data_IF_689456005349
#
_entry.id   IF_689456005349
#
_cell.length_a   1.000
_cell.length_b   1.000
_cell.length_c   1.000
_cell.angle_alpha   90.00
_cell.angle_beta   90.00
_cell.angle_gamma   90.00
#
_symmetry.space_group_name_H-M   'P 1'
#
loop_
_entity.id
_entity.type
_entity.pdbx_description
1 polymer ?
#
# COMPACT_ATOMS: atom_id res chain seq x y z
N UNK A 1 -36.03 36.28 54.28
CA UNK A 1 -35.05 35.04 54.10
C UNK A 1 -35.82 34.20 53.26
N UNK A 2 -35.93 33.87 51.66
CA UNK A 2 -35.82 32.94 51.06
C UNK A 2 -34.93 32.86 49.82
N UNK A 3 -34.07 32.41 50.00
CA UNK A 3 -33.05 31.89 48.85
C UNK A 3 -33.27 30.94 47.86
N UNK A 4 -33.62 31.20 46.50
CA UNK A 4 -34.06 30.14 46.02
C UNK A 4 -32.30 30.20 44.99
N UNK A 5 -32.10 29.31 45.10
CA UNK A 5 -30.85 29.06 44.17
C UNK A 5 -30.82 28.09 42.82
N UNK A 6 -31.50 28.96 41.57
CA UNK A 6 -31.55 27.86 40.41
C UNK A 6 -30.02 27.56 40.08
N UNK A 7 -29.92 26.18 40.25
CA UNK A 7 -28.37 25.12 39.38
C UNK A 7 -28.71 25.34 37.79
N UNK A 8 -28.27 26.14 36.80
CA UNK A 8 -28.07 26.24 35.79
C UNK A 8 -27.14 24.83 35.84
N UNK A 9 -27.41 23.50 34.61
CA UNK A 9 -26.59 22.76 34.46
C UNK A 9 -26.52 23.03 32.46
N UNK A 10 -25.56 23.69 32.47
CA UNK A 10 -24.83 23.57 31.45
C UNK A 10 -24.23 22.60 30.75
N UNK A 11 -25.79 21.85 29.57
CA UNK A 11 -24.86 20.97 29.04
C UNK A 11 -23.90 21.53 27.90
N UNK A 12 -22.84 20.89 27.90
CA UNK A 12 -21.29 21.57 27.24
C UNK A 12 -21.23 20.42 25.76
N UNK A 13 -22.04 20.66 25.03
CA UNK A 13 -21.91 20.14 23.44
C UNK A 13 -20.67 19.90 23.51
N UNK A 14 -20.37 18.63 23.56
CA UNK A 14 -18.66 18.09 23.21
C UNK A 14 -18.54 18.10 21.67
N UNK A 15 -18.60 19.13 20.73
CA UNK A 15 -18.60 19.27 19.63
C UNK A 15 -16.79 18.30 18.99
N UNK A 16 -16.63 16.86 19.32
CA UNK A 16 -15.82 16.16 19.07
C UNK A 16 -15.38 16.08 17.32
N UNK A 17 -14.45 17.01 17.02
CA UNK A 17 -13.87 17.14 15.86
C UNK A 17 -13.07 15.29 15.97
N UNK A 18 -13.48 14.54 14.95
CA UNK A 18 -13.34 13.24 14.70
C UNK A 18 -12.73 13.72 13.65
N UNK A 19 -10.95 13.41 13.76
CA UNK A 19 -10.13 13.47 12.40
C UNK A 19 -10.81 12.28 11.57
N UNK A 20 -11.00 12.76 10.36
CA UNK A 20 -11.21 11.98 9.11
C UNK A 20 -9.85 11.07 8.82
N UNK A 21 -9.51 10.45 8.98
CA UNK A 21 -8.49 9.42 8.57
C UNK A 21 -8.95 9.03 7.36
N UNK A 22 -7.81 10.01 6.66
CA UNK A 22 -7.65 9.21 4.47
C UNK A 22 -8.00 8.23 4.00
N UNK A 23 -8.15 7.46 4.14
CA UNK A 23 -7.72 6.24 3.60
C UNK A 23 -7.14 6.42 2.49
N UNK A 24 -6.20 6.19 1.68
CA UNK A 24 -5.35 6.38 0.91
C UNK A 24 -6.04 4.89 -0.03
N UNK A 25 -6.77 4.96 -0.91
CA UNK A 25 -7.41 3.86 -2.19
C UNK A 25 -6.52 2.76 -2.52
N UNK A 26 -7.19 1.39 -2.45
CA UNK A 26 -6.89 0.33 -2.80
C UNK A 26 -6.36 0.13 -4.48
N UNK A 27 -5.27 -0.18 -4.66
CA UNK A 27 -4.87 -0.54 -6.05
C UNK A 27 -4.29 -2.30 -6.22
N UNK A 28 -5.42 -2.98 -5.89
CA UNK A 28 -5.10 -4.55 -5.83
C UNK A 28 -4.36 -5.37 -7.13
N UNK A 29 -4.10 -4.88 -7.98
CA UNK A 29 -4.25 -5.40 -9.24
C UNK A 29 -3.20 -4.63 -10.14
N UNK A 30 -2.42 -5.14 -11.66
CA UNK A 30 -1.88 -4.75 -12.49
C UNK A 30 -3.16 -3.35 -12.81
N UNK A 31 -2.63 -2.12 -13.15
CA UNK A 31 -2.92 -1.41 -13.37
C UNK A 31 -4.89 -0.72 -12.33
N UNK A 32 -4.70 -1.13 -11.84
CA UNK A 32 -5.35 -1.02 -10.28
C UNK A 32 -7.22 -1.16 -10.50
N UNK A 33 -7.60 -0.20 -10.18
CA UNK A 33 -9.19 -0.79 -10.15
C UNK A 33 -9.84 -0.69 -11.54
N UNK A 34 -10.28 -1.86 -11.71
CA UNK A 34 -10.83 -2.20 -13.24
C UNK A 34 -9.59 -2.29 -14.17
N UNK A 35 -8.82 -2.64 -13.89
CA UNK A 35 -7.48 -2.17 -14.43
C UNK A 35 -7.45 -1.06 -15.68
N UNK A 36 -7.69 -0.14 -15.23
CA UNK A 36 -8.01 1.71 -15.65
C UNK A 36 -6.68 2.17 -16.20
N UNK A 37 -5.48 2.08 -15.17
CA UNK A 37 -4.97 2.57 -14.88
C UNK A 37 -4.57 4.40 -14.44
N UNK A 38 -5.97 4.47 -13.75
CA UNK A 38 -5.85 5.65 -13.59
C UNK A 38 -6.33 5.73 -11.85
N UNK A 39 -5.89 6.89 -11.05
CA UNK A 39 -6.25 7.19 -9.75
C UNK A 39 -7.62 7.50 -9.38
N UNK A 40 -8.27 6.91 -8.72
CA UNK A 40 -9.72 7.46 -8.65
C UNK A 40 -10.09 9.15 -8.36
N UNK A 41 -9.22 9.41 -7.08
CA UNK A 41 -9.16 10.66 -7.03
C UNK A 41 -8.24 11.62 -7.96
N UNK A 42 -8.50 12.88 -7.94
CA UNK A 42 -7.92 13.77 -8.19
C UNK A 42 -7.15 14.55 -7.24
N UNK A 43 -6.35 13.91 -6.76
CA UNK A 43 -4.95 14.97 -5.84
C UNK A 43 -4.03 15.33 -6.37
N UNK A 44 -3.28 16.47 -6.25
CA UNK A 44 -2.25 17.31 -6.19
C UNK A 44 -1.13 16.11 -6.23
N UNK A 45 -0.49 15.46 -6.89
CA UNK A 45 0.79 14.48 -6.97
C UNK A 45 1.90 15.45 -6.84
N UNK A 46 2.93 15.01 -5.89
CA UNK A 46 4.30 15.78 -5.91
C UNK A 46 4.68 15.93 -7.26
N UNK A 47 5.19 17.46 -7.27
CA UNK A 47 5.79 17.94 -8.75
C UNK A 47 7.34 17.52 -8.84
N UNK A 48 7.95 17.07 -7.40
CA UNK A 48 9.38 15.70 -7.81
C UNK A 48 8.95 15.09 -6.99
N UNK A 49 9.99 13.85 -7.20
CA UNK A 49 10.71 13.06 -6.20
C UNK A 49 12.25 12.60 -6.78
N UNK A 50 12.65 12.50 -5.50
CA UNK A 50 14.27 12.20 -5.84
C UNK A 50 14.75 11.76 -4.51
N UNK A 51 16.14 11.11 -4.49
CA UNK A 51 16.18 10.35 -3.27
C UNK A 51 16.18 11.23 -1.88
N UNK A 52 16.46 12.00 -1.61
CA UNK A 52 16.09 12.86 -0.59
C UNK A 52 14.70 13.53 -0.38
N UNK A 53 13.92 13.66 -1.65
CA UNK A 53 12.81 14.83 -1.82
C UNK A 53 11.65 13.99 -2.36
N UNK A 54 10.95 13.77 -1.07
CA UNK A 54 9.51 13.14 -1.08
C UNK A 54 9.51 11.73 -1.63
N UNK A 55 10.51 11.18 -1.17
CA UNK A 55 10.59 9.86 -0.63
C UNK A 55 10.21 9.56 0.61
N UNK A 56 9.53 8.63 0.67
CA UNK A 56 8.52 8.72 2.25
C UNK A 56 9.49 7.06 3.02
N UNK A 57 9.88 6.45 2.33
CA UNK A 57 11.22 4.92 2.43
C UNK A 57 11.63 4.81 1.10
N UNK A 58 13.04 3.82 1.07
CA UNK A 58 13.37 3.64 0.24
C UNK A 58 14.51 1.96 0.58
N UNK A 59 14.53 0.93 -0.06
CA UNK A 59 15.03 -0.49 0.38
C UNK A 59 15.44 -1.18 -0.72
N UNK A 60 16.92 -2.03 -0.67
CA UNK A 60 16.97 -2.82 -1.10
C UNK A 60 16.37 -3.82 -1.40
N UNK A 61 15.72 -4.53 -2.60
CA UNK A 61 14.85 -5.42 -3.20
C UNK A 61 15.43 -6.20 -3.91
N UNK A 62 14.85 -7.48 -4.05
CA UNK A 62 15.06 -8.70 -4.87
C UNK A 62 14.81 -8.35 -6.17
N UNK A 63 15.46 -8.87 -7.55
CA UNK A 63 15.59 -8.05 -8.59
C UNK A 63 14.02 -8.63 -9.23
N UNK A 64 12.92 -8.01 -10.58
CA UNK A 64 11.82 -8.59 -10.53
C UNK A 64 11.46 -7.37 -11.55
N UNK A 65 10.54 -7.29 -12.38
CA UNK A 65 9.64 -6.80 -13.25
C UNK A 65 8.02 -6.52 -12.91
N UNK A 66 8.14 -7.27 -11.99
CA UNK A 66 7.02 -6.73 -11.27
C UNK A 66 6.56 -5.18 -10.92
N UNK A 67 4.91 -5.11 -10.80
CA UNK A 67 4.10 -3.86 -10.62
C UNK A 67 3.21 -3.91 -9.07
N UNK A 68 3.42 -3.34 -7.97
CA UNK A 68 3.15 -3.69 -7.26
C UNK A 68 1.20 -3.85 -6.99
N UNK A 69 0.88 -4.55 -6.25
CA UNK A 69 -0.36 -4.15 -5.83
C UNK A 69 -0.60 -3.79 -4.39
N UNK A 70 -1.46 -3.00 -4.44
CA UNK A 70 -1.69 -2.18 -2.88
C UNK A 70 -3.37 -2.48 -1.82
N UNK A 71 -2.93 -2.81 -0.80
CA UNK A 71 -4.53 -3.40 -0.27
C UNK A 71 -4.04 -2.59 1.49
N UNK A 72 -5.16 -1.58 1.89
CA UNK A 72 -4.84 -0.92 2.98
C UNK A 72 -3.51 -0.99 3.49
N UNK A 73 -2.44 -1.06 4.66
CA UNK A 73 -0.89 -1.04 4.77
C UNK A 73 -0.11 -2.05 4.59
N UNK A 74 -0.73 -3.09 3.55
CA UNK A 74 0.01 -3.82 2.71
C UNK A 74 0.17 -3.48 1.13
N UNK A 75 1.54 -3.93 0.76
CA UNK A 75 2.15 -3.58 -0.20
C UNK A 75 2.83 -4.95 -0.98
N UNK A 76 2.38 -5.70 -2.02
CA UNK A 76 2.73 -6.75 -2.53
C UNK A 76 3.55 -6.78 -3.93
N UNK A 77 4.49 -7.35 -4.57
CA UNK A 77 5.77 -7.43 -5.31
C UNK A 77 5.57 -9.01 -5.55
N UNK A 78 6.56 -9.19 -6.91
CA UNK A 78 6.87 -10.47 -7.26
C UNK A 78 7.86 -10.63 -7.33
N UNK A 79 9.09 -11.24 -7.22
CA UNK A 79 10.25 -11.05 -7.22
C UNK A 79 11.13 -12.52 -7.47
N UNK A 80 12.47 -12.55 -8.27
CA UNK A 80 12.97 -13.68 -8.02
C UNK A 80 14.54 -13.73 -7.30
N UNK A 81 15.03 -14.97 -6.86
CA UNK A 81 16.11 -14.85 -6.01
C UNK A 81 16.48 -15.86 -5.54
N UNK A 82 17.85 -16.35 -5.79
CA UNK A 82 17.99 -17.43 -5.40
C UNK A 82 17.69 -19.00 -5.93
N UNK A 83 17.28 -19.03 -7.41
CA UNK A 83 16.42 -19.91 -8.61
C UNK A 83 14.80 -19.64 -7.52
N UNK A 84 14.54 -18.75 -7.11
CA UNK A 84 13.20 -19.11 -6.47
C UNK A 84 12.17 -17.65 -6.93
N UNK A 85 11.04 -18.20 -7.20
CA UNK A 85 10.31 -17.48 -7.30
C UNK A 85 9.07 -16.94 -5.89
N UNK A 86 9.09 -15.53 -5.81
CA UNK A 86 8.79 -15.28 -4.87
C UNK A 86 7.40 -13.98 -4.64
N UNK A 87 6.56 -14.27 -3.96
CA UNK A 87 5.77 -12.88 -3.58
C UNK A 87 5.91 -12.46 -2.32
N UNK A 88 6.08 -11.23 -2.25
CA UNK A 88 6.70 -10.63 -1.18
C UNK A 88 5.88 -9.42 -0.86
N UNK A 89 5.56 -9.48 0.77
CA UNK A 89 4.81 -8.49 1.30
C UNK A 89 5.42 -8.05 2.42
N UNK A 90 5.10 -6.43 1.78
CA UNK A 90 5.46 -5.43 2.69
C UNK A 90 4.82 -4.76 3.88
N UNK A 91 5.24 -3.92 4.55
CA UNK A 91 4.43 -2.89 5.19
C UNK A 91 4.83 -1.35 4.11
N UNK A 92 3.68 -1.05 3.92
CA UNK A 92 2.77 0.32 2.80
C UNK A 92 3.55 1.28 3.85
N UNK A 93 3.76 1.62 4.77
CA UNK A 93 3.88 2.53 5.80
C UNK A 93 6.05 3.04 5.74
N UNK A 94 6.48 1.72 5.81
CA UNK A 94 7.50 1.51 6.26
C UNK A 94 8.53 0.92 5.22
N UNK A 95 8.00 0.24 4.52
CA UNK A 95 8.54 -0.51 3.30
C UNK A 95 9.35 -2.10 3.79
N UNK A 96 9.15 -2.59 5.19
CA UNK A 96 9.52 -3.16 5.78
C UNK A 96 8.87 -4.70 5.47
N UNK A 97 9.85 -5.68 4.99
CA UNK A 97 9.17 -7.00 4.54
C UNK A 97 8.02 -7.87 6.13
N UNK A 98 7.10 -7.80 5.83
CA UNK A 98 6.13 -8.75 6.94
C UNK A 98 6.39 -10.15 6.66
N UNK A 99 6.36 -10.51 5.28
CA UNK A 99 6.37 -12.11 5.36
C UNK A 99 6.75 -12.39 3.33
N UNK A 100 7.42 -13.63 3.21
CA UNK A 100 7.29 -13.75 1.19
C UNK A 100 6.97 -15.17 1.63
N UNK A 101 6.52 -16.03 0.33
CA UNK A 101 5.84 -16.85 0.13
C UNK A 101 6.75 -17.55 -1.28
N UNK A 102 7.29 -18.62 -1.17
CA UNK A 102 7.82 -19.33 -2.86
C UNK A 102 6.46 -19.55 -3.55
N UNK A 103 6.72 -18.90 -5.02
CA UNK A 103 5.75 -19.58 -5.73
C UNK A 103 6.10 -21.34 -6.21
N UNK A 104 6.05 -22.22 -6.93
CA UNK A 104 6.34 -23.73 -6.62
C UNK A 104 7.13 -23.31 -8.62
N UNK A 105 7.59 -23.87 -8.54
CA UNK A 105 7.91 -24.59 -9.76
C UNK A 105 8.92 -25.67 -10.13
N UNK A 106 9.10 -26.42 -10.95
CA UNK A 106 9.93 -27.55 -11.26
C UNK A 106 11.28 -27.15 -12.02
N UNK A 107 11.21 -25.74 -12.98
CA UNK A 107 12.84 -25.54 -13.55
C UNK A 107 11.72 -23.82 -14.06
N UNK A 108 12.89 -23.22 -14.03
CA UNK A 108 12.87 -21.49 -14.37
C UNK A 108 13.07 -21.73 -16.11
N UNK A 109 11.88 -21.23 -16.68
CA UNK A 109 11.98 -21.17 -18.00
C UNK A 109 12.74 -20.64 -19.22
N UNK A 110 13.35 -21.20 -20.09
CA UNK A 110 13.97 -19.89 -20.78
C UNK A 110 13.34 -18.62 -21.44
N UNK A 111 13.51 -17.13 -21.09
CA UNK A 111 12.94 -16.33 -21.03
C UNK A 111 13.84 -15.40 -21.96
N UNK A 112 12.99 -14.19 -22.07
CA UNK A 112 14.15 -13.33 -22.79
C UNK A 112 14.95 -12.67 -22.14
N UNK A 113 16.27 -12.03 -22.53
CA UNK A 113 17.59 -11.67 -21.98
C UNK A 113 16.83 -9.97 -21.46
N UNK A 114 15.50 -9.39 -21.68
CA UNK A 114 15.27 -8.46 -21.19
C UNK A 114 14.04 -8.50 -20.22
N UNK A 115 13.65 -9.47 -20.08
CA UNK A 115 12.05 -10.31 -19.03
C UNK A 115 12.78 -10.54 -18.00
N UNK A 116 12.27 -10.68 -16.75
CA UNK A 116 12.39 -11.50 -15.82
C UNK A 116 11.60 -12.56 -15.34
N UNK A 117 11.85 -13.72 -14.69
CA UNK A 117 10.98 -15.15 -14.31
C UNK A 117 9.51 -13.91 -13.41
N UNK A 118 10.07 -13.07 -12.69
CA UNK A 118 8.80 -12.48 -12.05
C UNK A 118 8.40 -11.53 -12.50
N UNK A 119 7.79 -11.54 -13.75
CA UNK A 119 7.15 -10.30 -14.69
C UNK A 119 5.95 -10.29 -14.54
N UNK A 120 5.33 -12.17 -14.08
CA UNK A 120 3.63 -11.76 -13.01
C UNK A 120 3.49 -10.97 -12.07
N UNK A 121 2.75 -9.99 -12.25
CA UNK A 121 2.42 -8.99 -10.75
C UNK A 121 1.20 -9.86 -10.05
N UNK A 122 1.46 -9.59 -8.64
CA UNK A 122 0.24 -9.86 -8.15
C UNK A 122 -0.85 -9.49 -7.86
N UNK A 123 -2.17 -9.98 -7.65
CA UNK A 123 -3.20 -9.54 -7.34
C UNK A 123 -3.99 -9.86 -6.15
N UNK A 124 -4.67 -9.21 -5.70
CA UNK A 124 -5.78 -9.69 -4.29
C UNK A 124 -7.22 -9.28 -4.33
N UNK A 125 -7.82 -9.96 -4.21
CA UNK A 125 -9.62 -10.17 -3.78
C UNK A 125 -9.60 -8.45 -2.66
N UNK A 126 -8.62 -8.85 -1.79
CA UNK A 126 -8.63 -7.90 -0.60
C UNK A 126 -9.42 -8.49 0.60
N UNK A 127 -9.32 -9.74 0.70
CA UNK A 127 -9.70 -10.86 1.91
C UNK A 127 -8.50 -11.59 2.58
#
# INVERSE_FOLDING_TARGET
MRHRCQLVLLIGSLCGVFPVLAIAGNWGQFRGPNAAGRAERDEKLPDAVGPETNVIWKREFPAGHSSPAIFGDRLYLTAERDDQLLTICLDRQTGRELWQAAAPHAVLEKIHDTASHATPSPATDGK
#
